data_IF_008364883931
#
_entry.id   IF_008364883931
#
_cell.length_a   1.000
_cell.length_b   1.000
_cell.length_c   1.000
_cell.angle_alpha   90.00
_cell.angle_beta   90.00
_cell.angle_gamma   90.00
#
_symmetry.space_group_name_H-M   'P 1'
#
loop_
_entity.id
_entity.type
_entity.pdbx_description
1 polymer ?
#
# COMPACT_ATOMS: atom_id res chain seq x y z
N UNK A 1 -14.55 -15.39 10.85
CA UNK A 1 -13.20 -14.54 11.30
C UNK A 1 -13.14 -13.70 12.41
N UNK A 2 -13.13 -14.08 13.49
CA UNK A 2 -13.59 -13.16 14.69
C UNK A 2 -11.94 -13.94 16.05
N UNK A 3 -11.05 -13.81 15.53
CA UNK A 3 -9.97 -14.32 16.36
C UNK A 3 -9.44 -12.91 16.90
N UNK A 4 -8.80 -12.58 18.05
CA UNK A 4 -8.19 -11.09 18.83
C UNK A 4 -6.82 -11.04 18.31
N UNK A 5 -6.36 -12.32 18.39
CA UNK A 5 -4.84 -11.75 17.46
C UNK A 5 -5.00 -11.89 15.70
N UNK A 6 -5.67 -11.17 15.54
CA UNK A 6 -5.72 -10.95 13.43
C UNK A 6 -4.81 -9.57 13.70
N UNK A 7 -3.74 -9.94 13.10
CA UNK A 7 -2.89 -8.83 12.90
C UNK A 7 -3.42 -7.54 11.81
N UNK A 8 -3.27 -6.49 12.49
CA UNK A 8 -3.89 -5.53 11.84
C UNK A 8 -3.59 -5.52 10.27
N UNK A 9 -2.22 -6.18 10.19
CA UNK A 9 -1.91 -6.01 8.60
C UNK A 9 -2.87 -6.69 7.59
N UNK A 10 -3.40 -8.10 8.20
CA UNK A 10 -4.65 -8.78 7.69
C UNK A 10 -6.29 -7.96 7.49
N UNK A 11 -6.39 -7.07 8.17
CA UNK A 11 -7.69 -6.14 8.31
C UNK A 11 -6.99 -5.38 6.63
N UNK A 12 -5.93 -4.67 6.81
CA UNK A 12 -5.40 -3.78 5.48
C UNK A 12 -5.40 -4.34 4.20
N UNK A 13 -5.07 -5.87 3.98
CA UNK A 13 -5.00 -6.70 3.23
C UNK A 13 -6.38 -6.99 1.97
N UNK A 14 -7.38 -7.17 3.34
CA UNK A 14 -8.55 -7.39 3.24
C UNK A 14 -9.41 -6.28 2.56
N UNK A 15 -8.96 -5.33 3.59
CA UNK A 15 -9.92 -4.00 3.00
C UNK A 15 -9.40 -3.54 1.15
N UNK A 16 -7.94 -3.73 1.45
CA UNK A 16 -6.97 -3.46 0.02
C UNK A 16 -8.24 -4.34 -1.07
N UNK A 17 -8.24 -5.68 -0.91
CA UNK A 17 -8.51 -7.01 -1.65
C UNK A 17 -10.25 -6.52 -1.96
N UNK A 18 -10.83 -5.86 -0.74
CA UNK A 18 -12.38 -5.94 -1.44
C UNK A 18 -11.86 -4.23 -2.68
N UNK A 19 -11.35 -3.06 -2.18
CA UNK A 19 -11.26 -2.21 -2.81
C UNK A 19 -10.32 -2.50 -4.27
N UNK A 20 -9.61 -3.51 -4.75
CA UNK A 20 -8.95 -4.18 -6.00
C UNK A 20 -10.70 -4.18 -6.57
N UNK A 21 -11.00 -5.15 -5.74
CA UNK A 21 -12.38 -5.93 -6.54
C UNK A 21 -12.86 -5.32 -7.56
N UNK A 22 -13.58 -3.70 -6.50
CA UNK A 22 -14.23 -3.18 -7.17
C UNK A 22 -13.63 -2.47 -8.21
N UNK A 23 -12.78 -2.15 -8.01
CA UNK A 23 -11.78 -1.06 -9.26
C UNK A 23 -11.95 -2.07 -10.18
N UNK A 24 -11.66 -3.63 -10.66
CA UNK A 24 -11.75 -4.13 -11.09
C UNK A 24 -12.66 -4.63 -11.71
N UNK A 25 -13.60 -4.57 -11.12
CA UNK A 25 -15.16 -5.28 -11.38
C UNK A 25 -15.97 -4.11 -12.44
N UNK A 26 -15.65 -2.79 -11.93
CA UNK A 26 -16.37 -1.61 -12.37
C UNK A 26 -15.85 -1.34 -13.58
N UNK A 27 -14.13 -1.65 -13.83
CA UNK A 27 -13.20 -0.65 -15.23
C UNK A 27 -13.47 -2.09 -16.08
N UNK A 28 -13.44 -3.22 -15.97
CA UNK A 28 -13.92 -4.78 -17.00
C UNK A 28 -14.53 -4.28 -17.63
N UNK A 29 -15.89 -4.03 -17.82
CA UNK A 29 -16.75 -3.85 -18.53
C UNK A 29 -16.66 -2.37 -19.30
N UNK A 30 -15.74 -1.53 -18.92
CA UNK A 30 -15.65 -0.16 -19.46
C UNK A 30 -14.38 -0.75 -21.02
N UNK A 31 -13.68 -1.32 -20.53
CA UNK A 31 -12.36 -1.69 -21.11
C UNK A 31 -13.17 -2.02 -22.89
N UNK A 32 -14.75 -2.94 -22.88
CA UNK A 32 -15.20 -3.17 -24.28
C UNK A 32 -15.85 -1.73 -24.84
N UNK A 33 -15.89 -0.43 -23.95
CA UNK A 33 -16.68 0.93 -24.44
C UNK A 33 -16.04 1.50 -25.43
N UNK A 34 -14.99 1.72 -24.68
CA UNK A 34 -14.41 2.66 -25.18
C UNK A 34 -13.61 2.70 -26.29
N UNK A 35 -13.87 3.71 -26.71
CA UNK A 35 -13.27 3.77 -28.48
C UNK A 35 -11.72 4.32 -28.94
N UNK A 36 -11.51 4.99 -27.72
CA UNK A 36 -10.19 5.50 -27.71
C UNK A 36 -8.79 4.35 -27.36
N UNK A 37 -7.95 4.54 -28.30
CA UNK A 37 -6.79 3.45 -27.74
C UNK A 37 -6.31 3.81 -26.93
N UNK A 38 -5.93 5.20 -26.40
CA UNK A 38 -4.76 5.70 -25.47
C UNK A 38 -5.64 5.52 -23.84
N UNK A 39 -6.83 5.76 -24.07
CA UNK A 39 -7.80 5.51 -22.67
C UNK A 39 -7.98 3.98 -22.68
N UNK A 40 -8.16 3.53 -23.90
CA UNK A 40 -8.21 1.49 -23.52
C UNK A 40 -6.81 1.11 -23.07
N UNK A 41 -5.93 1.84 -23.55
CA UNK A 41 -4.52 1.45 -22.53
C UNK A 41 -4.59 1.46 -20.98
N UNK A 42 -5.02 2.99 -21.05
CA UNK A 42 -5.12 3.03 -19.22
C UNK A 42 -5.74 2.10 -18.53
N UNK A 43 -7.16 2.32 -18.79
CA UNK A 43 -7.85 1.24 -18.01
C UNK A 43 -7.84 0.02 -18.21
N UNK A 44 -7.00 -0.36 -19.23
CA UNK A 44 -6.30 -1.46 -19.16
C UNK A 44 -5.58 -2.17 -18.40
N UNK A 45 -4.31 -1.55 -18.12
CA UNK A 45 -3.19 -0.76 -16.80
C UNK A 45 -3.91 -1.00 -15.73
N UNK A 46 -4.83 -0.27 -15.38
CA UNK A 46 -5.32 -0.38 -14.19
C UNK A 46 -6.48 -1.35 -13.88
N UNK A 47 -7.08 -2.18 -14.51
CA UNK A 47 -7.72 -3.44 -14.61
C UNK A 47 -6.50 -4.16 -14.46
N UNK A 48 -5.45 -4.68 -15.33
CA UNK A 48 -4.48 -5.36 -14.91
C UNK A 48 -3.89 -5.29 -13.31
N UNK A 49 -3.00 -4.01 -13.27
CA UNK A 49 -2.80 -3.80 -12.14
C UNK A 49 -3.23 -4.14 -10.77
N UNK A 50 -4.74 -3.83 -10.85
CA UNK A 50 -5.88 -3.94 -9.49
C UNK A 50 -6.21 -5.45 -9.56
N UNK A 51 -5.75 -6.52 -10.83
CA UNK A 51 -6.01 -8.01 -10.64
C UNK A 51 -5.05 -8.47 -10.29
N UNK A 52 -4.32 -8.15 -10.76
CA UNK A 52 -2.26 -8.58 -10.05
C UNK A 52 -2.40 -8.42 -8.15
N UNK A 53 -2.65 -7.42 -7.72
CA UNK A 53 -2.98 -7.19 -6.51
C UNK A 53 -3.93 -7.86 -5.99
N UNK A 54 -5.07 -8.14 -6.46
CA UNK A 54 -5.86 -8.84 -5.76
C UNK A 54 -5.92 -10.52 -5.89
N UNK A 55 -5.01 -10.88 -6.54
CA UNK A 55 -4.67 -12.00 -6.47
C UNK A 55 -3.46 -12.33 -5.34
N UNK A 56 -2.52 -11.74 -5.34
CA UNK A 56 -1.68 -11.64 -4.65
C UNK A 56 -2.07 -11.09 -3.11
N UNK A 57 -2.86 -10.28 -2.88
CA UNK A 57 -3.67 -10.30 -1.51
C UNK A 57 -4.81 -11.70 -0.86
N UNK A 58 -5.17 -12.32 -2.00
CA UNK A 58 -6.04 -13.41 -2.09
C UNK A 58 -4.60 -14.42 -1.44
N UNK A 59 -3.96 -14.57 -2.38
CA UNK A 59 -2.87 -15.73 -2.11
C UNK A 59 -2.43 -15.65 -0.91
N UNK A 60 -1.86 -14.51 -0.10
CA UNK A 60 -1.13 -14.17 1.30
C UNK A 60 -2.61 -14.75 2.45
N UNK A 61 -3.30 -14.62 1.88
CA UNK A 61 -4.65 -15.16 2.68
C UNK A 61 -4.99 -16.26 2.76
N UNK A 62 -5.21 -16.89 2.04
CA UNK A 62 -5.32 -18.26 1.83
C UNK A 62 -4.53 -19.08 2.38
N UNK A 63 -2.25 -18.69 2.49
CA UNK A 63 -1.17 -18.97 3.00
C UNK A 63 -1.54 -19.03 4.39
N UNK A 64 -1.64 -17.44 5.09
CA UNK A 64 -2.20 -17.59 6.65
C UNK A 64 -3.87 -18.04 7.17
N UNK A 65 -4.39 -18.48 6.04
CA UNK A 65 -5.10 -19.89 6.61
C UNK A 65 -4.44 -20.80 6.82
N UNK A 66 -3.76 -21.21 6.26
CA UNK A 66 -3.22 -22.70 5.70
C UNK A 66 -1.99 -23.12 6.54
N UNK A 67 -0.92 -22.07 7.02
CA UNK A 67 0.10 -22.20 7.62
C UNK A 67 0.32 -21.28 8.97
N UNK A 68 -0.46 -20.37 8.72
CA UNK A 68 -0.44 -19.53 10.12
C UNK A 68 0.55 -18.55 10.11
N UNK A 69 1.32 -18.65 8.66
CA UNK A 69 2.69 -17.41 8.20
C UNK A 69 2.37 -16.57 7.16
N UNK A 70 2.46 -15.25 6.80
CA UNK A 70 2.79 -14.31 5.84
C UNK A 70 3.96 -14.59 4.97
N UNK A 71 3.45 -14.89 3.58
CA UNK A 71 4.12 -14.98 2.74
C UNK A 71 5.40 -13.84 1.83
N UNK A 72 4.35 -12.25 2.70
CA UNK A 72 5.08 -11.16 2.71
C UNK A 72 5.53 -10.65 1.27
N UNK A 73 4.65 -11.54 -0.11
CA UNK A 73 4.88 -10.86 -1.25
C UNK A 73 3.83 -9.68 -1.67
N UNK A 74 3.09 -9.34 -0.85
CA UNK A 74 2.10 -8.37 -0.72
C UNK A 74 3.01 -7.03 -0.72
N UNK A 75 2.48 -5.78 -1.65
CA UNK A 75 3.70 -4.35 -1.64
C UNK A 75 3.11 -4.06 -0.31
N UNK A 76 2.36 -4.26 0.42
CA UNK A 76 1.37 -3.83 1.80
C UNK A 76 2.97 -3.79 2.79
N UNK A 77 3.58 -5.16 2.82
CA UNK A 77 4.59 -5.72 3.78
C UNK A 77 5.72 -5.12 3.50
N UNK A 78 6.07 -4.40 2.55
CA UNK A 78 7.11 -3.37 2.16
C UNK A 78 6.87 -1.94 3.49
N UNK A 79 5.45 -1.49 3.22
CA UNK A 79 5.24 -0.08 3.95
C UNK A 79 5.37 -0.34 5.36
N UNK A 80 5.37 -2.00 5.41
CA UNK A 80 5.10 -2.16 6.93
C UNK A 80 6.37 -2.16 7.80
N UNK A 81 7.20 -2.68 7.03
CA UNK A 81 8.97 -2.93 6.99
C UNK A 81 9.37 -1.67 7.00
N UNK A 82 9.17 -0.76 6.23
CA UNK A 82 9.48 1.03 6.47
C UNK A 82 9.00 1.78 8.21
N UNK A 83 7.31 1.16 8.19
CA UNK A 83 7.12 1.70 9.57
C UNK A 83 7.87 1.06 10.46
N UNK A 84 8.14 -0.10 10.83
CA UNK A 84 8.77 -1.07 11.73
C UNK A 84 10.22 -0.92 11.56
N UNK A 85 10.88 -0.44 10.98
CA UNK A 85 12.02 0.25 11.17
C UNK A 85 11.90 2.13 11.44
N UNK A 86 11.07 2.48 11.36
CA UNK A 86 11.04 3.57 12.07
C UNK A 86 10.84 3.25 13.89
N UNK A 87 9.95 2.56 13.96
CA UNK A 87 9.62 2.08 15.60
C UNK A 87 10.63 2.08 15.84
N UNK A 88 12.01 1.14 15.41
CA UNK A 88 13.12 1.05 16.36
C UNK A 88 14.01 2.07 15.90
N UNK A 89 14.23 2.77 15.19
CA UNK A 89 14.85 4.50 15.02
C UNK A 89 15.16 4.88 16.36
N UNK A 90 16.39 5.44 16.76
CA UNK A 90 16.76 6.20 18.20
C UNK A 90 16.37 7.89 17.50
N UNK A 91 15.66 8.57 18.72
CA UNK A 91 14.82 9.51 18.68
C UNK A 91 15.70 10.75 17.78
N UNK A 92 17.06 10.84 18.41
CA UNK A 92 17.91 11.46 17.07
C UNK A 92 17.67 11.17 15.65
N UNK A 93 18.05 9.50 15.43
CA UNK A 93 17.79 9.12 13.81
C UNK A 93 16.05 9.53 13.46
N UNK A 94 15.42 9.23 14.46
CA UNK A 94 13.59 9.87 14.24
C UNK A 94 13.41 11.11 13.26
N UNK A 95 14.02 11.93 14.19
CA UNK A 95 13.78 13.72 13.56
C UNK A 95 14.50 13.60 12.09
N UNK A 96 15.72 13.17 12.20
CA UNK A 96 16.32 13.01 10.68
C UNK A 96 15.67 12.40 9.62
N UNK A 97 15.15 11.47 10.06
CA UNK A 97 14.50 10.62 9.09
C UNK A 97 13.23 11.56 9.11
N UNK A 98 12.53 12.56 9.56
CA UNK A 98 11.12 13.08 9.07
C UNK A 98 11.46 14.23 8.72
N UNK A 99 12.56 15.04 8.55
CA UNK A 99 13.03 15.97 7.72
C UNK A 99 13.66 15.18 6.34
N UNK A 100 13.99 14.40 6.43
CA UNK A 100 14.17 13.77 5.07
C UNK A 100 13.04 13.48 4.34
N UNK A 101 11.80 12.72 4.74
CA UNK A 101 11.04 12.55 4.20
C UNK A 101 10.03 13.73 3.56
N UNK A 102 9.84 14.74 4.77
CA UNK A 102 9.29 16.06 4.24
C UNK A 102 10.24 16.67 3.05
N UNK A 103 11.63 16.42 2.72
CA UNK A 103 12.22 16.55 1.91
C UNK A 103 12.14 15.76 0.60
N UNK A 104 12.03 14.53 0.71
CA UNK A 104 11.53 14.01 -0.11
C UNK A 104 10.34 13.94 -0.89
N UNK A 105 8.87 14.07 -0.15
CA UNK A 105 7.08 14.71 -0.17
C UNK A 105 8.00 16.35 -1.04
N UNK A 106 8.38 16.97 -0.78
CA UNK A 106 8.36 18.42 -1.35
C UNK A 106 9.46 17.91 -3.10
N UNK A 107 10.37 17.32 -2.95
CA UNK A 107 10.74 17.01 -4.60
C UNK A 107 10.09 16.04 -5.02
N UNK A 108 9.32 15.08 -4.84
CA UNK A 108 8.51 14.05 -5.30
C UNK A 108 6.91 14.54 -5.75
N UNK A 109 6.96 16.00 -5.25
CA UNK A 109 5.90 16.71 -5.59
C UNK A 109 5.98 17.63 -6.62
N UNK A 110 7.34 18.21 -6.76
CA UNK A 110 8.10 18.56 -7.93
C UNK A 110 8.14 17.81 -9.21
N UNK A 111 8.58 16.42 -9.16
CA UNK A 111 8.58 15.82 -9.85
C UNK A 111 7.20 15.14 -10.37
N UNK A 112 6.31 15.36 -9.85
CA UNK A 112 4.65 14.89 -10.18
C UNK A 112 4.76 13.13 -9.79
N UNK A 113 5.29 12.40 -8.71
CA UNK A 113 5.51 11.41 -8.92
C UNK A 113 4.41 11.16 -7.61
N UNK A 114 3.04 11.32 -8.05
CA UNK A 114 2.07 11.22 -6.56
C UNK A 114 2.32 9.55 -6.21
N UNK A 115 2.81 8.69 -6.15
CA UNK A 115 2.75 7.29 -5.58
C UNK A 115 3.46 7.34 -4.60
N UNK A 116 4.54 8.19 -5.23
CA UNK A 116 6.25 8.05 -3.71
C UNK A 116 5.71 9.30 -2.90
N UNK A 117 5.08 10.25 -3.46
CA UNK A 117 4.24 11.21 -2.36
C UNK A 117 3.72 10.81 -1.25
N UNK A 118 2.44 9.86 -2.01
CA UNK A 118 1.18 8.82 -0.94
C UNK A 118 2.16 8.64 -0.18
N UNK A 119 2.96 7.77 -0.37
CA UNK A 119 3.73 6.81 0.53
C UNK A 119 4.68 7.31 1.70
N UNK A 120 5.15 8.74 1.29
CA UNK A 120 6.21 9.16 1.93
C UNK A 120 5.72 9.83 3.21
N UNK A 121 4.24 10.62 2.16
CA UNK A 121 3.50 11.03 3.55
C UNK A 121 2.42 10.10 4.61
N UNK A 122 2.51 8.96 4.44
CA UNK A 122 1.86 8.37 4.86
C UNK A 122 2.97 7.89 6.17
N UNK A 123 4.47 7.23 5.77
CA UNK A 123 5.66 7.17 6.86
C UNK A 123 5.71 8.73 7.54
N UNK A 124 5.60 9.41 6.86
CA UNK A 124 5.71 10.82 7.79
C UNK A 124 4.78 11.09 9.05
N UNK A 125 3.69 10.95 8.36
CA UNK A 125 2.65 10.63 9.29
C UNK A 125 2.26 9.90 10.71
N UNK A 126 3.47 8.45 10.14
CA UNK A 126 3.63 7.77 11.22
C UNK A 126 4.97 7.81 11.99
N UNK A 127 5.92 8.68 11.66
CA UNK A 127 7.02 8.67 12.31
C UNK A 127 6.74 10.10 13.52
N UNK A 128 5.65 11.27 12.71
CA UNK A 128 5.60 11.46 13.49
C UNK A 128 4.66 11.04 14.91
N UNK A 129 3.99 10.31 14.75
CA UNK A 129 3.13 9.65 15.98
C UNK A 129 4.02 9.01 16.65
N UNK A 130 5.32 8.14 16.25
CA UNK A 130 6.16 7.85 17.11
C UNK A 130 7.28 8.60 18.42
N UNK A 131 7.08 9.72 17.32
CA UNK A 131 8.36 10.71 18.07
C UNK A 131 7.26 11.41 19.04
N UNK A 132 5.67 11.30 18.94
CA UNK A 132 4.74 12.34 20.06
C UNK A 132 4.68 11.83 21.03
N UNK A 133 5.02 10.26 20.86
CA UNK A 133 4.90 8.91 22.16
C UNK A 133 5.97 8.67 22.59
N UNK A 134 7.04 9.36 22.43
CA UNK A 134 8.74 9.38 23.00
C UNK A 134 8.64 10.52 24.07
#
# INVERSE_FOLDING_TARGET
>A
MRNQDCPGVLKELVSDLISCYEIYSSNQPKLHKVMNDDERKIIADLVRSNYILNKQAYLELDHYKSNGELLGKHPIFKVIKLKDAINVLSTPRLFNKIKALETNIFRNKQKENIELVNRDEALLKHAKQVAEKR
#
